data_IF_789634171856
#
_entry.id   IF_789634171856
#
_cell.length_a   1.000
_cell.length_b   1.000
_cell.length_c   1.000
_cell.angle_alpha   90.00
_cell.angle_beta   90.00
_cell.angle_gamma   90.00
#
_symmetry.space_group_name_H-M   'P 1'
#
loop_
_entity.id
_entity.type
_entity.pdbx_description
1 polymer ?
#
# COMPACT_ATOMS: atom_id res chain seq x y z
N UNK A 1 51.98 -13.96 -45.02
CA UNK A 1 50.66 -13.81 -46.04
C UNK A 1 50.24 -14.70 -46.35
N UNK A 2 49.25 -15.34 -45.47
CA UNK A 2 47.66 -16.50 -46.26
C UNK A 2 46.53 -15.94 -45.96
N UNK A 3 45.63 -15.73 -46.42
CA UNK A 3 44.76 -15.22 -46.85
C UNK A 3 43.10 -15.97 -46.49
N UNK A 4 43.58 -16.48 -45.17
CA UNK A 4 42.16 -17.50 -44.98
C UNK A 4 42.02 -17.04 -43.79
N UNK A 5 40.72 -16.49 -43.13
CA UNK A 5 39.92 -16.50 -42.18
C UNK A 5 39.10 -14.92 -42.45
N UNK A 6 38.62 -15.03 -43.28
CA UNK A 6 37.49 -13.39 -43.86
C UNK A 6 35.68 -14.41 -43.50
N UNK A 7 35.24 -15.35 -43.02
CA UNK A 7 33.92 -15.65 -42.91
C UNK A 7 33.98 -15.82 -41.79
N UNK A 8 33.44 -14.97 -40.53
CA UNK A 8 32.73 -15.00 -39.71
C UNK A 8 31.56 -13.91 -39.18
N UNK A 9 31.51 -13.21 -40.20
CA UNK A 9 30.67 -11.96 -39.53
C UNK A 9 28.66 -12.24 -39.96
N UNK A 10 28.10 -12.95 -38.99
CA UNK A 10 27.13 -13.63 -39.46
C UNK A 10 26.37 -13.35 -38.05
N UNK A 11 25.37 -12.61 -38.26
CA UNK A 11 24.06 -12.32 -37.01
C UNK A 11 24.46 -12.26 -35.58
N UNK A 12 24.14 -11.39 -34.78
CA UNK A 12 23.66 -10.61 -33.54
C UNK A 12 22.45 -9.68 -34.03
N UNK A 13 21.24 -10.06 -34.67
CA UNK A 13 20.71 -8.97 -34.50
C UNK A 13 19.52 -9.38 -33.91
N UNK A 14 18.64 -8.67 -33.06
CA UNK A 14 17.38 -9.42 -33.01
C UNK A 14 17.27 -9.66 -31.37
N UNK A 15 17.55 -8.80 -30.61
CA UNK A 15 16.92 -8.92 -28.81
C UNK A 15 16.42 -7.26 -29.15
N UNK A 16 16.00 -6.45 -29.75
CA UNK A 16 15.38 -5.51 -29.56
C UNK A 16 14.34 -5.92 -28.80
N UNK A 17 14.37 -6.51 -27.02
CA UNK A 17 13.32 -6.05 -26.26
C UNK A 17 12.41 -4.80 -26.38
N UNK A 18 11.72 -4.78 -26.96
CA UNK A 18 10.23 -3.59 -26.97
C UNK A 18 9.60 -3.40 -25.33
N UNK A 19 10.58 -2.60 -24.56
CA UNK A 19 10.19 -2.18 -22.86
C UNK A 19 8.82 -1.44 -23.52
N UNK A 20 7.96 -2.22 -23.41
CA UNK A 20 6.03 -1.56 -23.73
C UNK A 20 6.56 -0.66 -22.94
N UNK A 21 6.85 0.58 -23.19
CA UNK A 21 6.87 2.02 -22.15
C UNK A 21 5.68 1.90 -21.58
N UNK A 22 5.93 2.66 -20.74
CA UNK A 22 4.40 3.16 -20.12
C UNK A 22 3.44 3.40 -20.88
N UNK A 23 2.13 2.81 -20.85
CA UNK A 23 0.79 3.80 -20.94
C UNK A 23 0.97 4.71 -20.63
N UNK A 24 0.83 5.63 -20.96
CA UNK A 24 0.84 7.40 -20.43
C UNK A 24 -0.57 7.57 -20.25
N UNK A 25 -1.45 7.56 -19.08
CA UNK A 25 -2.74 8.10 -19.25
C UNK A 25 -2.82 9.53 -20.29
N UNK A 26 -3.75 9.20 -20.78
CA UNK A 26 -4.18 10.34 -21.62
C UNK A 26 -4.86 11.59 -20.86
N UNK A 27 -4.86 12.60 -21.28
CA UNK A 27 -5.32 14.00 -20.48
C UNK A 27 -7.06 13.50 -19.90
N UNK A 28 -7.85 13.06 -21.42
CA UNK A 28 -8.60 12.88 -21.51
C UNK A 28 -8.90 11.51 -20.17
N UNK A 29 -8.59 10.43 -20.23
CA UNK A 29 -8.34 9.00 -19.16
C UNK A 29 -7.99 10.03 -18.07
N UNK A 30 -6.99 10.72 -17.45
CA UNK A 30 -6.82 11.28 -16.45
C UNK A 30 -7.88 11.92 -15.77
N UNK A 31 -8.63 12.93 -16.87
CA UNK A 31 -9.72 13.46 -15.97
C UNK A 31 -11.02 12.93 -16.03
N UNK A 32 -11.19 11.51 -16.63
CA UNK A 32 -12.37 10.78 -16.15
C UNK A 32 -11.78 9.99 -14.93
N UNK A 33 -10.54 9.58 -14.53
CA UNK A 33 -10.18 9.52 -13.41
C UNK A 33 -10.58 10.06 -12.55
N UNK A 34 -10.13 11.33 -12.34
CA UNK A 34 -9.98 12.34 -11.38
C UNK A 34 -11.55 12.85 -11.04
N UNK A 35 -12.58 13.16 -12.01
CA UNK A 35 -14.17 13.58 -12.13
C UNK A 35 -14.86 11.90 -11.59
N UNK A 36 -14.29 11.28 -11.63
CA UNK A 36 -15.06 9.47 -10.93
C UNK A 36 -14.38 9.66 -9.83
N UNK A 37 -14.02 11.10 -9.22
CA UNK A 37 -13.64 10.39 -7.15
C UNK A 37 -12.42 9.68 -7.46
N UNK A 38 -11.44 9.68 -8.00
CA UNK A 38 -10.11 9.38 -8.17
C UNK A 38 -9.90 7.56 -7.11
N UNK A 39 -11.03 7.29 -7.82
CA UNK A 39 -10.86 5.58 -7.29
C UNK A 39 -10.01 4.75 -7.94
N UNK A 40 -10.31 4.79 -9.21
CA UNK A 40 -9.78 3.71 -10.20
C UNK A 40 -8.66 4.18 -10.42
N UNK A 41 -8.00 5.24 -10.51
CA UNK A 41 -6.99 5.96 -10.09
C UNK A 41 -6.21 5.71 -8.86
N UNK A 42 -6.57 5.31 -7.68
CA UNK A 42 -6.04 4.89 -6.31
C UNK A 42 -5.78 3.89 -6.57
N UNK A 43 -6.84 2.73 -6.85
CA UNK A 43 -6.65 1.00 -7.53
C UNK A 43 -5.70 0.78 -7.73
N UNK A 44 -5.51 1.54 -8.92
CA UNK A 44 -4.36 1.30 -10.21
C UNK A 44 -2.97 1.43 -9.77
N UNK A 45 -2.76 2.55 -8.81
CA UNK A 45 -1.43 2.44 -8.50
C UNK A 45 -1.27 2.26 -7.07
N UNK A 46 -2.14 1.62 -6.42
CA UNK A 46 -2.09 1.29 -5.15
C UNK A 46 -0.61 0.79 -4.67
N UNK A 47 -0.15 1.04 -3.05
CA UNK A 47 0.96 0.24 -3.14
C UNK A 47 0.56 -1.39 -2.55
N UNK A 48 1.69 -1.97 -2.74
CA UNK A 48 1.86 -3.24 -2.20
C UNK A 48 2.37 -3.18 -0.35
N UNK A 49 1.72 -3.64 0.51
CA UNK A 49 1.40 -3.51 2.18
C UNK A 49 1.95 -5.09 2.05
N UNK A 50 3.14 -4.78 3.08
CA UNK A 50 3.80 -6.05 3.50
C UNK A 50 4.05 -5.62 4.92
N UNK A 51 3.38 -6.44 6.35
CA UNK A 51 3.35 -5.89 7.81
C UNK A 51 4.54 -7.50 8.45
N UNK A 52 5.55 -6.72 9.03
CA UNK A 52 6.20 -7.31 9.05
C UNK A 52 6.22 -8.01 10.67
N UNK A 53 6.74 -9.21 11.05
CA UNK A 53 6.40 -9.72 12.25
C UNK A 53 7.90 -9.71 13.02
N UNK A 54 7.82 -9.10 13.84
CA UNK A 54 9.05 -9.21 14.92
C UNK A 54 8.99 -10.11 16.04
N UNK A 55 10.35 -11.17 15.76
CA UNK A 55 10.58 -12.20 16.81
C UNK A 55 9.52 -13.14 16.83
N UNK A 56 8.64 -13.23 15.43
CA UNK A 56 7.44 -14.07 15.36
C UNK A 56 6.59 -13.64 15.96
N UNK A 57 5.79 -12.57 16.34
CA UNK A 57 5.10 -11.81 17.08
C UNK A 57 4.42 -11.11 16.01
N UNK A 58 3.01 -11.31 15.76
CA UNK A 58 2.13 -10.15 14.74
C UNK A 58 1.98 -8.97 15.19
N UNK A 59 2.13 -7.88 14.01
CA UNK A 59 1.92 -6.45 14.17
C UNK A 59 0.51 -6.41 14.33
N UNK A 60 -0.20 -4.98 14.90
CA UNK A 60 -1.50 -4.28 14.74
C UNK A 60 -1.38 -4.65 13.32
N UNK A 61 -2.47 -4.63 12.86
CA UNK A 61 -2.89 -4.52 11.22
C UNK A 61 -3.52 -3.52 11.27
N UNK A 62 -3.73 -2.84 9.76
CA UNK A 62 -4.55 -1.51 9.73
C UNK A 62 -6.27 -2.13 10.11
N UNK A 63 -6.79 -1.10 10.46
CA UNK A 63 -8.13 -1.33 10.82
C UNK A 63 -9.07 -0.15 10.19
N UNK A 64 -10.51 -0.04 10.78
CA UNK A 64 -10.85 1.13 10.39
C UNK A 64 -10.71 2.34 11.36
N UNK A 65 -11.02 3.53 10.96
CA UNK A 65 -10.99 4.85 11.94
C UNK A 65 -11.91 4.68 12.45
N UNK A 66 -13.41 4.69 11.76
CA UNK A 66 -14.39 4.75 11.61
C UNK A 66 -15.08 3.10 11.99
N UNK A 67 -16.48 3.19 12.73
CA UNK A 67 -17.07 2.04 12.72
C UNK A 67 -17.77 1.26 10.79
N UNK A 68 -17.13 -0.20 10.15
CA UNK A 68 -16.73 -0.33 9.09
C UNK A 68 -16.73 -1.75 9.45
N UNK A 69 -16.42 -1.99 7.79
CA UNK A 69 -16.10 -3.72 7.08
C UNK A 69 -15.95 -3.72 5.78
N UNK A 70 -15.54 -4.83 5.42
CA UNK A 70 -14.88 -4.91 3.68
C UNK A 70 -16.87 -4.84 2.95
N UNK A 71 -17.83 -5.28 3.88
CA UNK A 71 -18.45 -5.59 3.54
C UNK A 71 -19.87 -3.73 3.96
N UNK A 72 -19.83 -3.39 4.36
CA UNK A 72 -19.86 -2.38 5.08
C UNK A 72 -19.64 -0.71 5.63
N UNK A 73 -20.20 0.81 5.01
CA UNK A 73 -19.54 1.80 5.11
C UNK A 73 -19.10 2.32 6.22
N UNK A 74 -18.67 3.34 6.41
CA UNK A 74 -17.69 3.65 7.63
C UNK A 74 -18.96 4.70 7.89
N UNK A 75 -18.99 4.99 9.27
CA UNK A 75 -19.71 5.96 10.12
C UNK A 75 -19.21 6.81 10.31
N UNK A 76 -19.51 7.76 9.71
CA UNK A 76 -18.14 9.15 10.38
C UNK A 76 -18.93 9.73 11.45
N UNK A 77 -19.38 9.38 12.90
CA UNK A 77 -19.20 10.00 13.86
C UNK A 77 -18.63 9.58 15.28
N UNK A 78 -18.82 10.21 16.25
CA UNK A 78 -17.83 10.00 17.13
C UNK A 78 -18.34 9.45 18.49
N UNK A 79 -19.38 8.91 18.12
CA UNK A 79 -20.01 7.35 18.59
C UNK A 79 -19.45 5.83 18.01
N UNK A 80 -18.89 6.55 16.59
CA UNK A 80 -18.19 5.29 15.62
C UNK A 80 -16.70 5.38 15.34
N UNK A 81 -15.90 6.31 16.32
CA UNK A 81 -14.59 6.28 16.17
C UNK A 81 -13.75 4.98 17.14
N UNK A 82 -12.85 4.41 16.52
CA UNK A 82 -12.26 3.09 16.69
C UNK A 82 -11.54 3.58 18.08
N UNK A 83 -11.86 2.90 18.88
CA UNK A 83 -11.03 3.32 20.19
C UNK A 83 -9.36 3.06 20.19
N UNK A 84 -8.88 3.86 20.76
CA UNK A 84 -7.11 3.90 21.08
C UNK A 84 -7.09 2.14 21.59
N UNK A 85 -5.84 1.83 21.58
CA UNK A 85 -5.88 0.08 21.87
C UNK A 85 -4.55 1.11 23.21
N UNK A 86 -4.47 0.05 23.87
CA UNK A 86 -3.31 -0.16 25.22
C UNK A 86 -1.83 -0.78 24.48
N UNK A 87 -0.60 -0.11 24.34
CA UNK A 87 0.79 -0.59 24.38
C UNK A 87 0.98 -1.74 25.53
N UNK A 88 1.89 -2.42 24.59
CA UNK A 88 2.28 -3.66 25.55
C UNK A 88 4.04 -3.23 24.98
N UNK A 89 5.07 -4.10 25.54
CA UNK A 89 6.15 -4.62 25.60
C UNK A 89 6.75 -5.60 24.66
N UNK A 90 7.30 -4.98 23.60
CA UNK A 90 7.87 -5.55 22.39
C UNK A 90 8.63 -7.16 23.14
N UNK A 91 8.87 -8.36 22.05
CA UNK A 91 8.18 -7.79 20.74
C UNK A 91 6.61 -7.66 20.36
N UNK A 92 5.77 -8.11 21.62
CA UNK A 92 4.42 -8.34 21.67
C UNK A 92 3.28 -7.38 21.20
N UNK A 93 3.56 -6.24 20.00
CA UNK A 93 3.27 -4.91 19.90
C UNK A 93 1.65 -4.97 18.98
N UNK A 94 1.18 -6.70 18.60
CA UNK A 94 0.23 -6.67 17.87
C UNK A 94 -0.91 -6.88 18.80
N UNK A 95 -0.82 -7.08 20.29
CA UNK A 95 -1.59 -6.97 21.74
C UNK A 95 -2.52 -6.12 21.78
N UNK A 96 -4.29 -6.58 21.94
CA UNK A 96 -5.26 -5.21 22.08
C UNK A 96 -5.38 -4.48 20.95
N UNK A 97 -5.10 -5.16 19.53
CA UNK A 97 -5.52 -4.37 18.66
C UNK A 97 -5.76 -5.58 17.68
N UNK A 98 -6.55 -5.52 16.60
CA UNK A 98 -6.62 -5.94 14.97
C UNK A 98 -5.19 -6.45 15.02
N UNK A 99 -5.03 -8.08 15.08
CA UNK A 99 -3.68 -8.54 13.97
C UNK A 99 -4.19 -9.14 12.93
N UNK A 100 -3.34 -10.10 11.73
CA UNK A 100 -3.86 -10.45 10.79
C UNK A 100 -4.30 -11.78 10.65
N UNK A 101 -4.26 -12.33 11.80
CA UNK A 101 -5.15 -13.69 12.11
C UNK A 101 -4.64 -14.72 11.37
N UNK A 102 -3.34 -14.50 10.25
CA UNK A 102 -2.62 -15.23 9.19
C UNK A 102 -1.50 -15.78 9.92
N UNK A 103 -0.99 -16.84 9.68
CA UNK A 103 0.37 -16.90 9.53
C UNK A 103 1.66 -16.36 8.71
N UNK A 104 2.47 -16.29 9.27
CA UNK A 104 3.86 -15.54 8.48
C UNK A 104 3.66 -16.25 6.68
N UNK A 105 4.02 -15.32 5.93
CA UNK A 105 4.15 -15.69 4.62
C UNK A 105 2.77 -16.06 3.47
N UNK A 106 1.62 -16.47 4.50
CA UNK A 106 -0.10 -15.83 3.91
C UNK A 106 -0.23 -14.54 3.62
N UNK A 107 -1.44 -14.28 2.76
CA UNK A 107 -1.85 -13.32 2.59
C UNK A 107 -2.81 -12.71 3.86
N UNK A 108 -2.95 -11.34 4.30
CA UNK A 108 -3.79 -11.03 5.16
C UNK A 108 -5.03 -10.96 4.95
N UNK A 109 -5.82 -10.73 5.89
CA UNK A 109 -7.44 -10.22 5.52
C UNK A 109 -7.80 -9.00 4.71
N UNK A 110 -8.45 -8.13 4.60
CA UNK A 110 -8.76 -7.45 3.60
C UNK A 110 -9.09 -6.36 4.72
N UNK A 111 -8.24 -5.10 4.66
CA UNK A 111 -8.38 -3.82 5.73
C UNK A 111 -8.61 -2.56 5.04
N UNK A 112 -8.92 -1.16 5.00
CA UNK A 112 -9.28 -0.43 4.89
C UNK A 112 -8.16 0.54 4.61
N UNK A 113 -8.14 1.61 3.46
CA UNK A 113 -7.26 2.06 3.04
C UNK A 113 -7.57 3.45 2.63
N UNK A 114 -7.70 4.61 3.33
CA UNK A 114 -8.01 6.02 3.00
C UNK A 114 -7.25 6.69 2.07
N UNK A 115 -8.09 7.37 0.66
CA UNK A 115 -7.41 8.10 -0.16
C UNK A 115 -7.46 9.12 -0.18
N UNK A 116 -6.74 10.06 -0.52
CA UNK A 116 -7.03 11.62 -1.57
C UNK A 116 -6.21 11.54 -2.53
N UNK A 117 -6.40 12.03 -2.98
CA UNK A 117 -5.51 12.90 -4.82
C UNK A 117 -6.06 14.67 -5.22
N UNK A 118 -4.97 14.78 -5.71
CA UNK A 118 -4.77 16.02 -5.76
C UNK A 118 -3.83 16.19 -7.53
N UNK A 119 -4.04 16.73 -8.23
CA UNK A 119 -3.64 17.37 -9.76
C UNK A 119 -2.54 18.40 -9.02
N UNK A 120 -1.54 17.93 -8.97
CA UNK A 120 -0.52 19.24 -8.22
C UNK A 120 0.00 20.20 -9.64
N UNK A 121 -0.25 19.58 -11.06
CA UNK A 121 0.16 19.93 -12.52
C UNK A 121 -0.46 19.82 -13.57
N UNK A 122 -0.14 20.02 -14.72
CA UNK A 122 -0.78 19.37 -15.90
C UNK A 122 -0.39 17.82 -16.02
N UNK A 123 1.13 17.63 -15.48
CA UNK A 123 1.92 16.11 -15.48
C UNK A 123 2.36 15.31 -14.50
N UNK A 124 1.48 16.12 -13.28
CA UNK A 124 1.01 15.63 -11.56
C UNK A 124 -0.01 15.30 -11.36
N UNK A 125 0.25 13.89 -11.18
CA UNK A 125 -1.51 14.04 -9.63
C UNK A 125 -0.46 13.17 -8.70
N UNK A 126 -0.70 13.81 -7.58
CA UNK A 126 -0.71 13.11 -6.18
C UNK A 126 -1.39 12.16 -5.44
N UNK A 127 -1.73 10.98 -5.25
CA UNK A 127 -2.44 9.94 -4.60
C UNK A 127 -2.25 9.75 -3.61
N UNK A 128 -2.60 10.08 -2.23
CA UNK A 128 -1.80 10.08 -1.17
C UNK A 128 -3.06 8.69 -0.59
N UNK A 129 -2.30 7.57 0.10
CA UNK A 129 -2.61 6.50 0.87
C UNK A 129 -2.31 6.56 2.46
N UNK A 130 -3.92 6.42 3.14
CA UNK A 130 -3.35 6.38 4.44
C UNK A 130 -3.81 5.25 5.35
N UNK A 131 -3.39 4.44 6.20
CA UNK A 131 -3.42 3.53 7.07
C UNK A 131 -4.22 3.70 8.49
N UNK A 132 -5.10 3.15 9.06
CA UNK A 132 -5.15 4.08 10.64
C UNK A 132 -5.02 2.18 11.20
N UNK A 133 -3.92 2.57 12.22
CA UNK A 133 -3.85 1.72 13.34
C UNK A 133 -4.54 2.34 14.64
N UNK A 134 -4.76 1.51 15.73
CA UNK A 134 -5.80 1.21 16.90
C UNK A 134 -4.71 2.54 18.13
N UNK A 135 -3.03 1.88 17.60
CA UNK A 135 -1.92 2.27 18.38
C UNK A 135 -0.71 1.81 17.11
N UNK A 136 0.55 3.21 17.41
CA UNK A 136 1.99 2.78 17.10
C UNK A 136 2.71 2.21 18.49
N UNK A 137 3.08 0.94 17.73
CA UNK A 137 4.04 0.43 18.68
C UNK A 137 4.35 -0.04 20.33
N UNK A 138 5.42 -0.58 21.03
CA UNK A 138 5.77 -1.00 21.76
C UNK A 138 5.38 0.15 23.10
N UNK A 139 5.30 -0.04 24.25
CA UNK A 139 5.52 0.82 25.49
C UNK A 139 6.88 1.48 25.54
N UNK A 140 6.92 2.56 25.37
CA UNK A 140 8.33 3.51 25.33
C UNK A 140 7.92 4.72 26.12
N UNK A 141 9.20 4.73 27.26
CA UNK A 141 8.94 5.91 27.90
C UNK A 141 7.67 6.31 28.58
N UNK A 142 7.40 7.65 28.58
CA UNK A 142 5.63 7.54 29.31
C UNK A 142 4.91 7.63 28.25
N UNK A 143 4.49 7.28 26.89
CA UNK A 143 3.12 7.17 25.91
C UNK A 143 3.12 5.83 26.85
N UNK A 144 1.53 5.72 26.65
CA UNK A 144 0.66 4.20 27.66
C UNK A 144 -0.19 3.59 26.24
N UNK A 145 -0.84 5.23 25.39
CA UNK A 145 -1.71 5.14 24.60
C UNK A 145 -1.75 5.00 22.86
N UNK A 146 -2.75 4.57 22.29
CA UNK A 146 -2.78 4.56 20.89
C UNK A 146 -2.91 5.69 20.43
N UNK A 147 -3.34 5.94 19.45
CA UNK A 147 -4.34 6.71 18.06
C UNK A 147 -5.81 6.94 18.43
N UNK A 148 -6.55 8.13 18.73
CA UNK A 148 -7.69 8.33 19.19
C UNK A 148 -7.64 9.12 17.90
#
# INVERSE_FOLDING_TARGET
MSLKSLVRLAVLAGLTSSVAAVTQITDDEMTSLLNDGGLDLANRYAPLWFFGQALNQPPCYPTWAYSGSPTTPDIYDDAHKTPAAAQCEYPNVGCNCRNPGVGIGNPGPAFPVYYTYQRCSDTEVRVVYNLFYEKDGATFGAIQTGHD
#
